data_IF_612168676344
#
_entry.id   IF_612168676344
#
_cell.length_a   1.000
_cell.length_b   1.000
_cell.length_c   1.000
_cell.angle_alpha   90.00
_cell.angle_beta   90.00
_cell.angle_gamma   90.00
#
_symmetry.space_group_name_H-M   'P 1'
#
loop_
_entity.id
_entity.type
_entity.pdbx_description
1 polymer ?
#
# COMPACT_ATOMS: atom_id res chain seq x y z
N UNK A 1 -2.14 -1.93 10.99
CA UNK A 1 -1.03 -1.37 9.47
C UNK A 1 -0.03 -1.06 10.00
N UNK A 2 1.00 -1.17 9.49
CA UNK A 2 2.31 -0.78 9.84
C UNK A 2 3.01 -0.27 8.91
N UNK A 3 4.05 1.28 8.89
CA UNK A 3 5.27 1.43 8.26
C UNK A 3 6.42 0.95 8.88
N UNK A 4 7.27 0.20 8.74
CA UNK A 4 8.48 0.28 9.29
C UNK A 4 9.58 0.74 8.23
N UNK A 5 10.11 1.97 8.48
CA UNK A 5 11.17 2.88 8.08
C UNK A 5 12.39 2.74 8.68
N UNK A 6 13.55 2.21 7.77
CA UNK A 6 14.68 2.12 8.12
C UNK A 6 15.78 3.20 6.99
N UNK A 7 16.34 3.63 7.05
CA UNK A 7 17.61 4.89 6.75
C UNK A 7 18.78 3.60 6.20
N UNK A 8 18.80 3.98 4.74
CA UNK A 8 20.10 3.29 4.15
C UNK A 8 20.65 4.41 3.28
N UNK A 9 22.05 3.86 3.20
CA UNK A 9 23.07 4.64 2.12
C UNK A 9 22.39 4.82 1.41
N UNK A 10 21.50 4.72 0.48
CA UNK A 10 20.74 4.92 -1.20
C UNK A 10 19.97 5.34 -1.08
N UNK A 11 18.94 5.80 0.12
CA UNK A 11 17.74 6.14 0.78
C UNK A 11 17.35 5.24 1.98
N UNK A 12 15.73 5.22 1.26
CA UNK A 12 14.93 4.32 2.87
C UNK A 12 14.58 3.23 2.77
N UNK A 13 14.28 2.63 3.12
CA UNK A 13 13.40 1.18 3.01
C UNK A 13 12.40 1.91 3.89
N UNK A 14 11.27 1.18 3.14
CA UNK A 14 10.03 1.05 3.79
C UNK A 14 9.15 -0.21 3.78
N UNK A 15 9.23 -0.26 4.84
CA UNK A 15 8.41 -1.91 4.69
C UNK A 15 7.00 -1.44 5.67
N UNK A 16 5.82 -2.12 4.32
CA UNK A 16 4.61 -2.23 4.62
C UNK A 16 4.02 -3.34 4.60
N UNK A 17 3.03 -2.99 6.76
CA UNK A 17 2.30 -4.76 6.76
C UNK A 17 0.88 -4.18 6.88
N UNK A 18 -0.11 -4.79 6.27
CA UNK A 18 -1.20 -4.94 6.81
C UNK A 18 -1.97 -5.64 7.46
N UNK A 19 -2.15 -5.83 8.87
CA UNK A 19 -2.38 -7.06 9.74
C UNK A 19 -3.79 -7.35 9.30
N UNK A 20 -4.36 -8.18 9.41
CA UNK A 20 -5.28 -9.05 9.18
C UNK A 20 -5.74 -9.31 7.55
N UNK A 21 -4.93 -8.97 6.73
CA UNK A 21 -5.40 -9.34 5.16
C UNK A 21 -4.33 -10.56 5.34
N UNK A 22 -5.61 -12.04 5.84
CA UNK A 22 -5.04 -13.29 5.77
C UNK A 22 -5.40 -14.43 4.46
N UNK A 23 -4.69 -15.49 4.11
CA UNK A 23 -5.29 -15.68 2.95
C UNK A 23 -6.58 -16.90 2.82
N UNK A 24 -7.13 -16.62 4.27
CA UNK A 24 -8.21 -17.62 4.55
C UNK A 24 -9.67 -16.14 4.09
N UNK A 25 -9.22 -15.08 3.86
CA UNK A 25 -10.24 -14.01 3.35
C UNK A 25 -10.93 -14.53 2.18
N UNK A 26 -12.39 -14.82 2.05
CA UNK A 26 -12.36 -14.62 0.05
C UNK A 26 -11.72 -13.46 -0.36
N UNK A 27 -11.83 -12.32 -0.06
CA UNK A 27 -11.21 -11.27 -0.93
C UNK A 27 -10.05 -11.72 -0.70
N UNK A 28 -8.75 -12.16 -0.48
CA UNK A 28 -7.61 -12.06 0.02
C UNK A 28 -6.73 -11.33 -1.73
N UNK A 29 -7.13 -12.62 -2.04
CA UNK A 29 -5.96 -12.08 -3.31
C UNK A 29 -6.65 -10.30 -4.09
N UNK A 30 -7.63 -10.19 -3.91
CA UNK A 30 -8.05 -8.79 -4.60
C UNK A 30 -6.98 -7.34 -3.81
N UNK A 31 -7.34 -7.94 -2.45
CA UNK A 31 -7.11 -6.91 -1.09
C UNK A 31 -6.04 -6.87 -1.33
N UNK A 32 -5.18 -8.30 -1.56
CA UNK A 32 -3.90 -8.24 -1.53
C UNK A 32 -3.03 -7.33 -2.96
N UNK A 33 -4.06 -7.63 -4.02
CA UNK A 33 -3.06 -6.69 -5.20
C UNK A 33 -3.47 -5.26 -5.20
N UNK A 34 -4.68 -4.87 -4.37
CA UNK A 34 -4.94 -3.38 -4.51
C UNK A 34 -4.34 -2.68 -3.13
N UNK A 35 -3.56 -3.32 -2.31
CA UNK A 35 -2.88 -3.03 -1.42
C UNK A 35 -1.64 -2.91 -1.95
N UNK A 36 -0.84 -3.89 -2.70
CA UNK A 36 0.29 -4.19 -3.19
C UNK A 36 0.37 -2.74 -4.56
N UNK A 37 -0.58 -2.26 -5.54
CA UNK A 37 -0.60 -1.01 -6.26
C UNK A 37 -0.67 0.21 -4.95
N UNK A 38 -1.51 0.08 -4.16
CA UNK A 38 -1.26 1.22 -3.44
C UNK A 38 -0.17 1.64 -2.80
N UNK A 39 0.80 0.63 -2.84
CA UNK A 39 1.87 0.70 -1.97
C UNK A 39 3.43 1.10 -2.70
N UNK A 40 3.09 0.30 -4.59
CA UNK A 40 3.83 0.08 -5.15
C UNK A 40 3.92 1.33 -5.86
N UNK A 41 2.86 2.05 -6.48
CA UNK A 41 2.40 3.12 -7.17
C UNK A 41 2.33 4.43 -6.37
N UNK A 42 1.11 4.26 -5.65
CA UNK A 42 0.80 5.82 -4.71
C UNK A 42 1.45 6.11 -4.07
N UNK A 43 1.58 5.54 -3.04
CA UNK A 43 2.36 5.79 -2.30
C UNK A 43 3.94 6.18 -2.18
N UNK A 44 4.73 5.30 -2.94
CA UNK A 44 6.08 5.56 -3.56
C UNK A 44 6.22 6.63 -4.42
N UNK A 45 5.20 7.06 -4.86
CA UNK A 45 4.78 8.12 -6.49
C UNK A 45 4.59 9.45 -5.24
N UNK A 46 4.14 9.16 -4.29
CA UNK A 46 3.87 10.55 -2.94
C UNK A 46 5.00 11.04 -2.29
N UNK A 47 6.07 9.69 -1.73
CA UNK A 47 7.18 9.92 -1.20
C UNK A 47 8.52 10.54 -2.25
N UNK A 48 8.45 10.03 -3.15
CA UNK A 48 9.47 10.37 -4.26
C UNK A 48 9.19 11.84 -4.81
N UNK A 49 7.84 12.40 -5.09
CA UNK A 49 7.39 13.27 -5.97
C UNK A 49 6.64 14.40 -5.14
N UNK A 50 5.78 13.88 -4.20
CA UNK A 50 5.31 14.96 -3.61
C UNK A 50 3.39 14.72 -3.63
N UNK A 51 3.38 14.32 -4.62
CA UNK A 51 2.04 13.75 -5.32
C UNK A 51 2.23 11.96 -5.13
N UNK A 52 1.03 11.68 -4.93
CA UNK A 52 0.11 10.41 -4.75
C UNK A 52 -0.71 9.95 -6.14
N UNK A 53 -1.25 8.82 -6.16
CA UNK A 53 -2.35 8.51 -6.89
C UNK A 53 -3.29 7.62 -6.25
N UNK A 54 -4.08 8.31 -5.39
CA UNK A 54 -4.90 7.20 -4.75
C UNK A 54 -6.32 6.71 -5.36
N UNK A 55 -6.38 5.48 -5.17
CA UNK A 55 -7.75 5.10 -5.45
C UNK A 55 -8.47 5.61 -5.20
N UNK A 56 -9.77 6.14 -6.29
CA UNK A 56 -10.85 6.99 -5.85
C UNK A 56 -12.13 6.11 -5.14
N UNK A 57 -12.12 6.91 -4.44
CA UNK A 57 -13.70 6.46 -3.29
C UNK A 57 -14.95 6.03 -4.23
N UNK A 58 -14.95 6.29 -5.43
CA UNK A 58 -15.80 5.47 -6.27
C UNK A 58 -15.56 3.85 -6.93
N UNK A 59 -14.65 3.89 -6.28
CA UNK A 59 -14.11 2.85 -6.81
C UNK A 59 -13.71 1.46 -5.75
N UNK A 60 -13.82 2.23 -4.55
CA UNK A 60 -13.83 1.16 -3.36
C UNK A 60 -15.17 0.49 -3.67
N UNK A 61 -15.39 -0.58 -2.71
CA UNK A 61 -16.30 -1.23 -2.74
C UNK A 61 -17.23 -0.78 -1.08
N UNK A 62 -18.82 -0.83 -1.76
CA UNK A 62 -19.03 -0.01 -1.21
C UNK A 62 -19.69 -0.93 0.29
N UNK A 63 -18.98 0.02 1.88
CA UNK A 63 -19.38 -0.36 2.75
C UNK A 63 -20.59 -0.80 3.11
#
# INVERSE_FOLDING_TARGET
>A
MSFDITPGPNGTTLRFTHHGLTPDQACYRECSRGWTSCVTTSLHALLTTGVGEPIPESAAPAK
#
